data_IF_683139184280
#
_entry.id   IF_683139184280
#
_cell.length_a   1.000
_cell.length_b   1.000
_cell.length_c   1.000
_cell.angle_alpha   90.00
_cell.angle_beta   90.00
_cell.angle_gamma   90.00
#
_symmetry.space_group_name_H-M   'P 1'
#
loop_
_entity.id
_entity.type
_entity.pdbx_description
1 polymer ?
#
# COMPACT_ATOMS: atom_id res chain seq x y z
N UNK A 1 -7.22 -7.01 33.94
CA UNK A 1 -7.28 -6.10 32.24
C UNK A 1 -8.01 -4.71 32.56
N UNK A 2 -8.84 -4.56 33.65
CA UNK A 2 -9.36 -3.18 33.47
C UNK A 2 -8.47 -1.64 33.54
N UNK A 3 -7.74 -2.15 35.28
CA UNK A 3 -6.61 -1.23 35.64
C UNK A 3 -5.53 -0.76 34.64
N UNK A 4 -5.25 -1.90 33.59
CA UNK A 4 -4.51 -1.41 32.59
C UNK A 4 -5.11 -0.31 31.32
N UNK A 5 -5.76 -0.83 31.15
CA UNK A 5 -6.95 -0.15 30.47
C UNK A 5 -6.90 1.94 30.56
N UNK A 6 -7.41 1.76 32.28
CA UNK A 6 -7.85 3.03 32.99
C UNK A 6 -6.07 3.39 32.48
N UNK A 7 -5.19 3.41 33.48
CA UNK A 7 -4.19 3.68 33.30
C UNK A 7 -3.39 4.24 31.64
N UNK A 8 -3.77 3.33 31.04
CA UNK A 8 -3.37 3.92 29.20
C UNK A 8 -4.67 4.68 28.64
N UNK A 9 -5.59 4.77 29.38
CA UNK A 9 -6.69 5.93 29.05
C UNK A 9 -7.27 5.21 27.52
N UNK A 10 -7.35 4.18 27.45
CA UNK A 10 -7.94 3.45 26.20
C UNK A 10 -9.20 2.53 26.83
N UNK A 11 -10.25 2.07 25.88
CA UNK A 11 -11.07 1.03 26.04
C UNK A 11 -11.00 -0.30 26.13
N UNK A 12 -11.27 -0.61 27.32
CA UNK A 12 -10.89 -2.49 27.70
C UNK A 12 -11.30 -3.11 26.56
N UNK A 13 -12.30 -3.21 25.51
CA UNK A 13 -12.48 -3.94 24.59
C UNK A 13 -11.60 -3.74 22.74
N UNK A 14 -10.99 -2.51 23.20
CA UNK A 14 -9.43 -2.51 22.17
C UNK A 14 -8.79 -3.20 22.71
N UNK A 15 -8.15 -3.13 23.79
CA UNK A 15 -7.02 -3.68 24.35
C UNK A 15 -7.43 -4.92 24.34
N UNK A 16 -8.28 -5.69 24.96
CA UNK A 16 -8.35 -7.22 24.21
C UNK A 16 -8.55 -7.39 23.04
N UNK A 17 -9.15 -6.83 21.66
CA UNK A 17 -8.75 -6.50 20.93
C UNK A 17 -7.36 -7.38 19.98
N UNK A 18 -6.72 -6.12 20.67
CA UNK A 18 -5.39 -6.14 20.07
C UNK A 18 -4.38 -6.94 20.85
N UNK A 19 -4.94 -7.64 22.05
CA UNK A 19 -3.44 -8.56 22.69
C UNK A 19 -4.29 -10.14 21.71
N UNK A 20 -5.58 -10.11 21.26
CA UNK A 20 -5.90 -11.21 20.62
C UNK A 20 -5.48 -11.20 19.39
N UNK A 21 -4.90 -9.90 18.57
CA UNK A 21 -4.41 -10.05 17.27
C UNK A 21 -5.90 -10.06 16.42
N UNK A 22 -6.74 -9.66 16.53
CA UNK A 22 -8.08 -9.41 16.04
C UNK A 22 -8.11 -7.71 15.24
N UNK A 23 -6.88 -6.92 15.75
CA UNK A 23 -6.87 -6.07 15.07
C UNK A 23 -5.24 -5.64 14.07
N UNK A 24 -5.73 -5.60 13.04
CA UNK A 24 -4.72 -5.81 12.06
C UNK A 24 -3.83 -4.35 11.74
N UNK A 25 -2.75 -4.97 12.12
CA UNK A 25 -1.42 -3.57 12.48
C UNK A 25 -1.09 -3.12 11.33
N UNK A 26 -1.22 -1.71 11.94
CA UNK A 26 -0.86 -0.30 10.53
C UNK A 26 0.52 -0.85 10.10
N UNK A 27 0.58 -1.16 8.79
CA UNK A 27 2.06 -1.55 8.50
C UNK A 27 2.63 -0.31 7.78
N UNK A 28 3.94 -0.14 8.23
CA UNK A 28 4.53 0.77 7.52
C UNK A 28 5.00 0.27 5.86
N UNK A 29 5.24 1.35 5.15
CA UNK A 29 5.60 1.48 3.58
C UNK A 29 6.94 0.56 3.40
N UNK A 30 6.70 -0.84 2.98
CA UNK A 30 7.54 -1.39 2.07
C UNK A 30 8.34 -1.36 0.99
N UNK A 31 9.31 -0.99 0.58
CA UNK A 31 9.48 -0.40 -0.92
C UNK A 31 9.86 -1.68 -1.50
N UNK A 32 10.36 -3.11 -0.65
CA UNK A 32 10.91 -4.54 -1.34
C UNK A 32 9.62 -5.01 -1.82
N UNK A 33 8.30 -4.56 -1.43
CA UNK A 33 6.97 -4.68 -2.42
C UNK A 33 6.99 -4.22 -3.55
N UNK A 34 7.66 -3.15 -4.01
CA UNK A 34 7.65 -2.35 -4.91
C UNK A 34 8.46 -3.27 -6.08
N UNK A 35 9.54 -4.16 -5.72
CA UNK A 35 10.15 -4.50 -6.61
C UNK A 35 9.70 -5.28 -8.09
N UNK A 36 8.10 -6.20 -7.83
CA UNK A 36 7.65 -6.59 -8.94
C UNK A 36 6.93 -5.81 -9.63
N UNK A 37 6.74 -4.28 -9.05
CA UNK A 37 6.32 -3.03 -9.81
C UNK A 37 6.90 -2.36 -10.72
N UNK A 38 8.31 -2.25 -10.28
CA UNK A 38 9.35 -1.80 -11.02
C UNK A 38 9.67 -2.18 -12.09
N UNK A 39 9.93 -2.91 -12.67
CA UNK A 39 10.14 -3.43 -14.12
C UNK A 39 9.05 -2.93 -15.06
N UNK A 40 7.88 -3.32 -14.38
CA UNK A 40 6.45 -2.72 -15.11
C UNK A 40 6.68 -1.44 -15.60
N UNK A 41 6.70 -0.43 -14.15
CA UNK A 41 6.86 0.94 -14.21
C UNK A 41 7.82 1.62 -15.42
N UNK A 42 9.10 1.09 -15.23
CA UNK A 42 10.39 1.33 -15.60
C UNK A 42 9.92 1.32 -17.67
N UNK A 43 9.14 -0.04 -18.09
CA UNK A 43 8.75 -0.24 -19.25
C UNK A 43 8.19 0.81 -19.67
N UNK A 44 6.86 1.26 -18.87
CA UNK A 44 5.65 2.33 -19.30
C UNK A 44 6.07 3.69 -19.45
N UNK A 45 6.86 4.54 -18.84
CA UNK A 45 7.76 5.38 -18.48
C UNK A 45 8.64 5.39 -19.43
N UNK A 46 9.66 4.59 -19.75
CA UNK A 46 10.77 4.47 -20.97
C UNK A 46 9.96 4.63 -22.52
N UNK A 47 8.65 3.69 -22.94
CA UNK A 47 7.97 3.99 -23.67
C UNK A 47 6.92 5.22 -24.18
N UNK A 48 6.79 6.34 -22.69
CA UNK A 48 5.90 7.26 -22.88
C UNK A 48 6.34 8.02 -21.66
N UNK A 49 7.56 9.38 -22.04
CA UNK A 49 8.08 10.09 -21.20
C UNK A 49 7.17 11.18 -20.51
N UNK A 50 6.38 11.85 -21.64
CA UNK A 50 5.22 12.52 -21.42
C UNK A 50 4.27 12.12 -20.71
N UNK A 51 4.64 11.33 -19.89
CA UNK A 51 2.80 10.56 -19.22
C UNK A 51 3.48 10.43 -18.08
N UNK A 52 2.32 11.56 -17.29
CA UNK A 52 2.54 11.85 -15.99
C UNK A 52 2.02 10.32 -15.08
N UNK A 53 2.18 10.69 -13.77
CA UNK A 53 2.01 9.46 -12.63
C UNK A 53 0.57 8.95 -12.87
N UNK A 54 -0.53 9.83 -13.04
CA UNK A 54 -2.22 9.78 -13.23
C UNK A 54 -1.91 8.14 -14.38
N UNK A 55 -1.39 8.58 -15.48
CA UNK A 55 -1.38 8.12 -16.81
C UNK A 55 -1.00 7.24 -16.69
N UNK A 56 0.31 6.70 -16.15
CA UNK A 56 1.17 5.17 -16.35
C UNK A 56 -0.14 4.69 -14.94
N UNK A 57 -0.45 4.97 -13.99
CA UNK A 57 -1.04 4.06 -12.80
C UNK A 57 -2.27 3.53 -13.66
N UNK A 58 -3.39 4.20 -14.58
CA UNK A 58 -4.35 3.75 -15.44
C UNK A 58 -4.12 2.87 -15.84
N UNK A 59 -2.75 2.64 -16.34
CA UNK A 59 -2.51 1.93 -17.85
C UNK A 59 -2.08 0.79 -16.94
N UNK A 60 -1.35 0.49 -16.24
CA UNK A 60 -0.63 0.05 -15.29
C UNK A 60 -1.62 -0.84 -14.63
N UNK A 61 -2.84 -0.27 -14.20
CA UNK A 61 -4.15 -0.93 -13.84
C UNK A 61 -5.20 -1.34 -14.11
N UNK A 62 -4.67 -0.70 -15.70
CA UNK A 62 -5.74 -1.82 -16.60
C UNK A 62 -4.95 -3.29 -17.33
N UNK A 63 -3.73 -3.35 -17.59
CA UNK A 63 -2.80 -4.88 -17.37
C UNK A 63 -3.05 -5.26 -16.25
N UNK A 64 -2.90 -5.34 -15.22
CA UNK A 64 -3.20 -5.51 -13.71
C UNK A 64 -4.32 -6.26 -13.29
N UNK A 65 -5.52 -5.71 -14.12
CA UNK A 65 -6.86 -6.08 -14.43
C UNK A 65 -6.80 -7.47 -15.02
N UNK A 66 -6.24 -7.26 -16.58
CA UNK A 66 -6.19 -8.04 -17.27
C UNK A 66 -5.76 -9.62 -16.84
N UNK A 67 -4.66 -9.57 -16.24
CA UNK A 67 -3.54 -10.04 -15.02
C UNK A 67 -4.31 -11.10 -14.11
N UNK A 68 -5.95 -10.47 -13.61
CA UNK A 68 -6.46 -10.76 -12.13
C UNK A 68 -5.61 -10.06 -11.41
N UNK A 69 -5.04 -9.67 -11.33
CA UNK A 69 -4.46 -8.67 -10.35
C UNK A 69 -5.03 -8.11 -10.05
N UNK A 70 -4.95 -7.98 -8.37
CA UNK A 70 -5.11 -6.44 -7.51
C UNK A 70 -4.90 -5.02 -8.24
N UNK A 71 -5.63 -3.98 -8.55
CA UNK A 71 -5.14 -3.05 -8.86
C UNK A 71 -4.23 -1.92 -7.92
N UNK A 72 -3.15 -1.00 -8.06
CA UNK A 72 -2.33 -0.29 -7.37
C UNK A 72 -2.64 0.76 -7.29
N UNK A 73 -2.59 1.86 -5.72
CA UNK A 73 -2.78 3.14 -5.51
C UNK A 73 -2.28 4.10 -6.37
N UNK A 74 -2.24 5.04 -7.15
CA UNK A 74 -1.55 5.83 -7.67
C UNK A 74 -0.39 7.18 -7.18
N UNK A 75 -1.09 6.97 -5.50
CA UNK A 75 0.15 7.42 -4.46
C UNK A 75 1.45 6.40 -4.74
N UNK A 76 1.34 5.16 -4.88
CA UNK A 76 2.61 4.25 -4.77
C UNK A 76 3.30 4.42 -5.77
N UNK A 77 2.63 4.40 -6.95
CA UNK A 77 3.27 4.60 -8.38
C UNK A 77 4.29 5.95 -7.98
N UNK A 78 3.89 7.23 -7.42
CA UNK A 78 4.27 8.30 -7.49
C UNK A 78 5.80 8.01 -6.33
N UNK A 79 5.33 7.82 -5.43
CA UNK A 79 6.84 6.93 -4.47
C UNK A 79 7.56 6.63 -5.24
N UNK A 80 7.02 5.50 -5.91
CA UNK A 80 8.55 4.52 -6.64
C UNK A 80 8.68 5.37 -7.52
N UNK A 81 8.38 6.27 -8.75
CA UNK A 81 8.72 7.30 -9.50
C UNK A 81 9.64 8.48 -9.17
N UNK A 82 9.25 8.79 -7.29
CA UNK A 82 10.37 9.87 -6.80
C UNK A 82 11.54 8.84 -6.30
N UNK A 83 11.43 7.96 -5.99
CA UNK A 83 12.61 6.99 -5.50
C UNK A 83 13.53 6.61 -6.50
#
# INVERSE_FOLDING_TARGET
>A
MTVVADILGVARPNLIDRLKGRTKPRRRYHKAQDAELMPRIVTLVTARPTYGCRRITAILNRQLRSEGLAPVNHKRIYRIMQS
#
